data_IF_359311827931
#
_entry.id   IF_359311827931
#
_cell.length_a   1.000
_cell.length_b   1.000
_cell.length_c   1.000
_cell.angle_alpha   90.00
_cell.angle_beta   90.00
_cell.angle_gamma   90.00
#
_symmetry.space_group_name_H-M   'P 1'
#
loop_
_entity.id
_entity.type
_entity.pdbx_description
1 polymer ?
#
# COMPACT_ATOMS: atom_id res chain seq x y z
N UNK A 1 10.67 -12.87 5.86
CA UNK A 1 9.76 -11.80 5.92
C UNK A 1 8.47 -11.77 6.87
N UNK A 2 8.58 -10.63 8.47
CA UNK A 2 7.89 -11.42 9.26
C UNK A 2 6.31 -10.84 8.46
N UNK A 3 5.34 -11.57 8.79
CA UNK A 3 4.08 -11.63 7.92
C UNK A 3 3.30 -10.71 8.86
N UNK A 4 4.06 -9.13 9.53
CA UNK A 4 3.20 -8.19 10.21
C UNK A 4 2.09 -7.34 9.82
N UNK A 5 1.14 -8.27 10.18
CA UNK A 5 -0.66 -7.45 10.14
C UNK A 5 -0.16 -6.28 10.51
N UNK A 6 -0.20 -5.21 9.97
CA UNK A 6 -0.23 -3.60 10.40
C UNK A 6 -1.43 -3.23 10.61
N UNK A 7 -2.03 -2.46 11.94
CA UNK A 7 -3.17 -1.82 12.10
C UNK A 7 -3.28 -0.41 11.21
N UNK A 8 -4.66 -0.55 10.94
CA UNK A 8 -4.98 0.58 10.07
C UNK A 8 -6.44 0.86 9.94
N UNK A 9 -7.27 2.11 9.38
CA UNK A 9 -7.90 2.57 8.97
C UNK A 9 -8.50 2.41 7.69
N UNK A 10 -9.38 1.97 7.58
CA UNK A 10 -9.65 1.98 5.74
C UNK A 10 -10.95 3.20 5.19
N UNK A 11 -10.96 3.92 4.50
CA UNK A 11 -12.00 4.90 4.28
C UNK A 11 -11.87 5.10 3.25
N UNK A 12 -13.23 4.52 2.90
CA UNK A 12 -14.22 4.46 1.25
C UNK A 12 -14.77 5.49 0.60
N UNK A 13 -15.38 5.90 1.77
CA UNK A 13 -16.25 7.49 1.81
C UNK A 13 -15.71 8.16 2.47
N UNK A 14 -16.14 9.60 2.19
CA UNK A 14 -15.53 10.50 3.43
C UNK A 14 -16.47 10.31 4.56
N UNK A 15 -15.57 10.63 5.52
CA UNK A 15 -16.28 10.65 7.12
C UNK A 15 -16.38 9.20 7.85
N UNK A 16 -16.24 8.31 7.23
CA UNK A 16 -16.33 6.15 7.37
C UNK A 16 -15.25 6.04 7.38
N UNK A 17 -14.55 5.44 8.44
CA UNK A 17 -13.42 5.22 8.76
C UNK A 17 -13.85 3.47 9.83
N UNK A 18 -13.35 2.63 9.19
CA UNK A 18 -13.77 0.94 9.54
C UNK A 18 -12.17 0.83 9.73
N UNK A 19 -11.85 0.05 11.00
CA UNK A 19 -11.43 -0.51 11.14
C UNK A 19 -10.12 -1.52 10.93
N UNK A 20 -9.21 -1.69 10.61
CA UNK A 20 -8.39 -3.15 9.53
C UNK A 20 -7.29 -3.47 10.04
N UNK A 21 -6.81 -4.77 9.32
CA UNK A 21 -5.36 -5.02 9.45
C UNK A 21 -4.48 -5.00 8.15
N UNK A 22 -3.70 -4.20 7.95
CA UNK A 22 -3.27 -4.24 6.29
C UNK A 22 -2.18 -5.50 6.23
N UNK A 23 -2.55 -6.08 4.94
CA UNK A 23 -1.54 -6.94 5.20
C UNK A 23 -0.40 -7.11 3.99
N UNK A 24 -0.91 -6.16 2.84
CA UNK A 24 0.54 -6.28 1.74
C UNK A 24 0.11 -4.72 0.78
N UNK A 25 0.40 -4.76 0.11
CA UNK A 25 0.19 -3.69 -1.35
C UNK A 25 0.45 -4.56 -2.27
N UNK A 26 -0.21 -4.27 -3.76
CA UNK A 26 -0.47 -5.41 -4.88
C UNK A 26 -0.31 -3.94 -5.60
N UNK A 27 0.12 -4.29 -6.90
CA UNK A 27 -0.49 -3.75 -7.86
C UNK A 27 -1.70 -4.52 -8.93
N UNK A 28 -2.60 -3.86 -8.85
CA UNK A 28 -3.95 -4.21 -9.71
C UNK A 28 -3.51 -3.62 -11.17
N UNK A 29 -3.51 -4.85 -12.31
CA UNK A 29 -3.00 -4.55 -13.74
C UNK A 29 -3.91 -4.74 -14.33
N UNK A 30 -4.32 -4.47 -15.48
CA UNK A 30 -5.49 -4.89 -16.69
C UNK A 30 -4.63 -4.88 -17.87
N UNK A 31 -4.67 -5.61 -18.24
CA UNK A 31 -3.89 -5.63 -19.67
C UNK A 31 -5.04 -6.68 -20.49
N UNK A 32 -4.43 -6.15 -22.01
CA UNK A 32 -5.23 -6.51 -23.10
C UNK A 32 -4.67 -8.16 -23.08
N UNK A 33 -5.63 -8.66 -23.27
CA UNK A 33 -5.03 -10.62 -23.18
C UNK A 33 -4.41 -10.58 -24.34
N UNK A 34 -4.89 -10.25 -25.54
CA UNK A 34 -4.38 -10.73 -27.06
C UNK A 34 -3.48 -9.92 -27.61
N UNK A 35 -3.18 -8.56 -26.64
CA UNK A 35 -1.90 -7.72 -27.73
C UNK A 35 -1.43 -6.55 -26.71
N UNK A 36 -0.92 -5.71 -26.36
CA UNK A 36 -0.21 -4.87 -26.36
C UNK A 36 -0.61 -3.41 -27.22
N UNK A 37 -1.24 -3.98 -28.17
CA UNK A 37 -1.68 -3.04 -29.66
C UNK A 37 -3.04 -2.90 -29.49
N UNK A 38 -3.96 -2.44 -30.19
CA UNK A 38 -5.28 -2.75 -30.63
C UNK A 38 -4.64 -1.39 -32.22
N UNK A 39 -5.45 -2.78 -33.13
CA UNK A 39 -4.84 -1.63 -34.65
C UNK A 39 -3.80 -0.60 -34.30
N UNK A 40 -2.24 -1.16 -34.13
CA UNK A 40 -1.17 -0.26 -34.25
C UNK A 40 -1.34 0.54 -32.98
N UNK A 41 -2.67 0.90 -31.85
CA UNK A 41 -2.15 2.02 -30.99
C UNK A 41 -2.20 1.37 -29.65
N UNK A 42 -1.59 1.62 -28.84
CA UNK A 42 -1.39 0.93 -27.12
C UNK A 42 -2.80 0.68 -26.66
N UNK A 43 -2.79 -0.99 -26.45
CA UNK A 43 -3.83 -1.20 -25.89
C UNK A 43 -3.75 -0.83 -24.54
N UNK A 44 -4.99 -0.08 -23.70
CA UNK A 44 -4.68 0.13 -22.83
C UNK A 44 -4.35 -0.84 -21.56
N UNK A 45 -3.08 -0.40 -20.93
CA UNK A 45 -2.01 -0.99 -19.90
C UNK A 45 -2.64 -0.04 -18.54
N UNK A 46 -3.53 -0.28 -18.41
CA UNK A 46 -3.63 0.61 -16.49
C UNK A 46 -3.22 -0.60 -15.40
N UNK A 47 -2.28 0.19 -14.41
CA UNK A 47 -1.84 -0.29 -13.46
C UNK A 47 -2.44 0.58 -12.20
N UNK A 48 -3.08 0.03 -11.29
CA UNK A 48 -2.93 0.60 -9.68
C UNK A 48 -2.63 0.38 -8.86
N UNK A 49 -2.04 0.81 -7.73
CA UNK A 49 -1.54 0.70 -6.61
C UNK A 49 -2.79 0.42 -5.45
N UNK A 50 -3.02 -1.09 -5.20
CA UNK A 50 -3.86 -1.64 -4.11
C UNK A 50 -3.21 -1.47 -3.04
N UNK A 51 -3.83 -1.84 -1.83
CA UNK A 51 -4.13 -2.54 -0.59
C UNK A 51 -4.58 -3.09 0.15
N UNK A 52 -4.63 -4.66 0.38
CA UNK A 52 -4.61 -6.16 0.75
C UNK A 52 -4.94 -5.42 2.08
N UNK A 53 -6.19 -5.83 2.76
CA UNK A 53 -6.86 -5.35 3.92
C UNK A 53 -7.30 -6.55 4.18
N UNK A 54 -7.53 -6.34 5.95
CA UNK A 54 -8.66 -7.54 7.03
C UNK A 54 -9.16 -6.50 7.91
N UNK A 55 -10.61 -6.38 7.20
CA UNK A 55 -11.53 -6.19 8.37
C UNK A 55 -11.49 -6.69 9.73
N UNK A 56 -12.42 -6.14 10.86
CA UNK A 56 -12.12 -6.79 11.89
C UNK A 56 -14.01 -8.04 11.84
N UNK A 57 -14.46 -7.77 10.95
CA UNK A 57 -15.12 -9.24 10.25
C UNK A 57 -14.81 -10.09 9.57
N UNK A 58 -13.69 -10.53 9.42
CA UNK A 58 -12.54 -11.13 8.87
C UNK A 58 -12.27 -11.52 7.19
N UNK A 59 -12.94 -10.26 6.70
CA UNK A 59 -13.67 -10.15 5.05
C UNK A 59 -11.96 -9.32 4.84
N UNK A 60 -11.88 -10.09 3.65
CA UNK A 60 -10.58 -9.67 2.85
C UNK A 60 -10.48 -9.02 1.26
N UNK A 61 -10.22 -7.66 1.97
CA UNK A 61 -10.61 -7.04 0.97
C UNK A 61 -9.27 -6.65 -0.21
N UNK A 62 -9.45 -6.16 -1.30
CA UNK A 62 -8.63 -4.72 -2.30
C UNK A 62 -8.71 -3.30 -2.17
N UNK A 63 -8.21 -2.74 -1.14
CA UNK A 63 -8.97 -1.04 -1.34
C UNK A 63 -7.71 0.11 -2.41
N UNK A 64 -8.23 0.76 -2.75
CA UNK A 64 -7.68 2.09 -2.98
C UNK A 64 -6.54 2.37 -2.32
N UNK A 65 -5.06 2.20 -2.25
CA UNK A 65 -4.42 2.84 -1.53
C UNK A 65 -4.66 3.92 -0.55
N UNK A 66 -4.90 5.47 -1.35
CA UNK A 66 -5.56 6.44 -0.52
C UNK A 66 -6.45 6.41 0.72
N UNK A 67 -7.49 5.20 0.23
CA UNK A 67 -8.37 5.07 1.49
C UNK A 67 -7.70 4.43 2.69
N UNK A 68 -6.29 4.16 2.75
CA UNK A 68 -5.74 3.69 3.90
C UNK A 68 -5.24 4.78 4.75
N UNK A 69 -5.31 4.79 6.41
CA UNK A 69 -4.35 5.27 6.90
C UNK A 69 -3.84 3.71 7.60
N UNK A 70 -2.60 4.34 7.86
CA UNK A 70 -1.61 3.17 8.74
C UNK A 70 -1.84 3.38 10.20
N UNK A 71 -2.23 2.76 11.05
CA UNK A 71 -1.80 3.42 12.64
C UNK A 71 -0.48 3.17 12.97
N UNK A 72 0.15 4.36 13.44
CA UNK A 72 1.31 4.33 14.06
C UNK A 72 2.64 3.84 13.41
N UNK A 73 2.26 5.04 12.22
CA UNK A 73 3.62 4.59 10.72
C UNK A 73 4.46 5.52 10.69
N UNK A 74 4.48 6.40 12.08
CA UNK A 74 6.32 6.89 12.31
C UNK A 74 7.11 5.76 12.65
N UNK A 75 6.29 5.01 14.07
CA UNK A 75 7.19 3.73 14.19
C UNK A 75 7.96 3.03 12.91
N UNK A 76 6.89 2.66 12.35
CA UNK A 76 7.69 1.87 11.06
C UNK A 76 8.84 2.72 9.99
N UNK A 77 8.20 3.98 9.95
CA UNK A 77 9.37 4.83 9.25
C UNK A 77 10.91 5.38 9.98
N UNK A 78 10.44 5.16 11.24
CA UNK A 78 11.74 5.06 12.80
C UNK A 78 12.72 4.23 12.22
N UNK A 79 12.68 3.20 11.44
CA UNK A 79 13.67 2.02 11.04
C UNK A 79 14.31 2.77 9.89
N UNK A 80 13.94 3.53 8.87
CA UNK A 80 14.39 4.06 7.61
C UNK A 80 14.92 5.68 7.65
N UNK A 81 14.88 5.78 9.51
CA UNK A 81 15.45 7.29 9.82
C UNK A 81 16.93 7.43 9.50
N UNK A 82 17.37 8.40 8.85
CA UNK A 82 19.23 8.71 8.98
C UNK A 82 19.33 8.32 10.60
N UNK A 83 20.22 7.61 10.76
CA UNK A 83 21.16 7.78 11.88
C UNK A 83 21.13 9.63 12.49
N UNK A 84 20.39 10.07 13.48
CA UNK A 84 20.90 11.64 14.05
C UNK A 84 22.25 11.70 13.66
N UNK A 85 22.95 12.36 13.01
CA UNK A 85 24.05 13.26 12.67
C UNK A 85 24.52 13.77 13.86
N UNK A 86 24.86 13.09 14.91
CA UNK A 86 25.47 13.32 16.36
C UNK A 86 26.49 14.56 16.64
N UNK A 87 27.38 14.80 15.06
CA UNK A 87 28.21 14.96 15.26
C UNK A 87 29.52 14.17 15.28
N UNK A 88 29.27 12.66 15.51
CA UNK A 88 30.81 12.29 15.13
C UNK A 88 30.79 11.56 13.58
N UNK A 89 31.73 12.28 13.01
CA UNK A 89 31.79 11.62 11.93
C UNK A 89 32.94 10.38 12.14
N UNK A 90 31.73 9.11 11.70
CA UNK A 90 32.43 7.88 11.29
C UNK A 90 32.48 7.92 9.38
N UNK A 91 33.60 8.07 8.53
CA UNK A 91 33.69 8.25 7.67
C UNK A 91 33.08 6.99 6.77
N UNK A 92 32.64 6.46 5.94
CA UNK A 92 32.45 5.49 4.85
C UNK A 92 32.27 6.39 3.53
#
# INVERSE_FOLDING_TARGET
MNNQLTPCYVSEMPGEKARALLIDFAVEAWTHPASPLINGFPAGQESHPRAIVMFETGDVRCVHVNAVQVIGAEGIFSEYAFPKNDGSTSPI
#
